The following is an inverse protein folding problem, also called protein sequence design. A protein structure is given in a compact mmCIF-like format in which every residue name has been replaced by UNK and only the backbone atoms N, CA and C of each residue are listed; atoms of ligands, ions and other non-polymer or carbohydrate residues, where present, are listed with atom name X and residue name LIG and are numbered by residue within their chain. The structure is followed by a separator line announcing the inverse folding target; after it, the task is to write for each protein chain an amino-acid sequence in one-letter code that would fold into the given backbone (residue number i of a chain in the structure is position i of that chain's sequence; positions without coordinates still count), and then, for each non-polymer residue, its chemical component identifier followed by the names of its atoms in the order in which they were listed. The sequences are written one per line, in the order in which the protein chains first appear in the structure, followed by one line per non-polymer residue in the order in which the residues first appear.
data_IF_090846381941
#
_entry.id   IF_090846381941
#
_cell.length_a   1.000
_cell.length_b   1.000
_cell.length_c   1.000
_cell.angle_alpha   90.00
_cell.angle_beta   90.00
_cell.angle_gamma   90.00
#
_symmetry.space_group_name_H-M   'P 1'
#
loop_
_entity.id
_entity.type
_entity.pdbx_description
1 polymer ?
#
# COMPACT_ATOMS: atom_id res chain seq x y z
N UNK A 1 13.80 -61.46 -16.99
CA UNK A 1 12.05 -60.84 -16.35
C UNK A 1 12.25 -60.62 -14.97
N UNK A 2 12.78 -59.47 -14.27
CA UNK A 2 12.89 -59.14 -13.07
C UNK A 2 11.32 -59.07 -12.20
N UNK A 3 11.18 -59.77 -11.20
CA UNK A 3 9.81 -59.47 -10.56
C UNK A 3 9.86 -58.22 -9.44
N UNK A 4 8.90 -57.44 -9.68
CA UNK A 4 9.43 -55.84 -8.85
C UNK A 4 8.96 -56.65 -7.19
N UNK A 5 10.37 -56.43 -6.19
CA UNK A 5 9.85 -56.32 -4.97
C UNK A 5 9.03 -55.97 -4.57
N UNK A 6 7.93 -55.91 -4.13
CA UNK A 6 7.53 -55.14 -3.00
C UNK A 6 8.19 -55.43 -1.77
N UNK A 7 8.18 -53.95 -2.06
CA UNK A 7 9.47 -53.87 -0.44
C UNK A 7 8.29 -53.01 0.42
N UNK A 8 7.25 -54.17 1.07
CA UNK A 8 7.11 -54.22 2.46
C UNK A 8 7.88 -53.94 3.85
N UNK A 9 8.32 -52.92 3.95
CA UNK A 9 8.85 -52.25 5.06
C UNK A 9 9.82 -50.84 4.96
N UNK A 10 9.32 -49.81 4.90
CA UNK A 10 9.78 -48.58 5.30
C UNK A 10 8.81 -47.65 6.05
N UNK A 11 9.19 -47.04 7.11
CA UNK A 11 8.59 -46.41 8.32
C UNK A 11 8.08 -45.17 6.99
N UNK A 12 7.10 -44.23 7.10
CA UNK A 12 6.25 -43.27 6.97
C UNK A 12 7.57 -42.17 6.13
N UNK A 13 7.15 -41.97 5.09
CA UNK A 13 8.47 -40.98 4.29
C UNK A 13 8.92 -39.28 4.97
N UNK A 14 9.61 -39.09 5.62
CA UNK A 14 10.02 -37.89 6.31
C UNK A 14 9.66 -36.83 5.90
N UNK A 15 9.81 -37.00 4.23
CA UNK A 15 9.07 -35.43 3.45
C UNK A 15 7.84 -34.86 3.74
N UNK A 16 7.08 -36.37 3.02
CA UNK A 16 5.96 -35.93 3.17
C UNK A 16 4.81 -36.24 4.56
N UNK A 17 5.48 -37.08 5.68
CA UNK A 17 5.13 -36.61 7.26
C UNK A 17 5.33 -35.39 7.75
N UNK A 18 6.53 -34.37 7.19
CA UNK A 18 6.54 -33.01 7.89
C UNK A 18 5.88 -32.27 6.94
N UNK A 19 5.65 -32.53 5.60
CA UNK A 19 4.95 -31.50 4.75
C UNK A 19 3.22 -32.01 5.28
N UNK A 20 3.15 -33.17 5.57
CA UNK A 20 1.66 -33.08 6.66
C UNK A 20 1.39 -32.42 8.04
N UNK A 21 2.51 -32.98 8.69
CA UNK A 21 2.08 -31.73 9.98
C UNK A 21 2.14 -30.06 9.27
N UNK A 22 2.90 -29.86 8.95
CA UNK A 22 2.70 -28.54 8.58
C UNK A 22 1.29 -27.57 7.65
N UNK A 23 1.13 -29.18 7.29
CA UNK A 23 -0.61 -28.76 6.52
C UNK A 23 -1.40 -28.95 7.68
N UNK A 24 -2.03 -29.69 8.48
CA UNK A 24 -2.56 -30.37 9.51
C UNK A 24 -2.20 -29.13 10.35
N UNK A 25 -1.60 -27.95 10.88
CA UNK A 25 -1.27 -26.91 11.03
C UNK A 25 -1.84 -25.47 10.65
N UNK A 26 -2.01 -25.78 9.34
CA UNK A 26 -2.36 -24.66 8.50
C UNK A 26 -3.66 -24.12 9.03
N UNK A 27 -4.21 -22.80 9.46
CA UNK A 27 -5.14 -22.05 9.62
C UNK A 27 -6.63 -22.57 8.50
N UNK A 28 -5.63 -22.64 7.60
CA UNK A 28 -7.12 -22.49 6.05
C UNK A 28 -6.92 -24.32 5.31
N UNK A 29 -6.22 -25.40 6.62
CA UNK A 29 -6.81 -26.26 5.82
C UNK A 29 -7.97 -27.13 6.37
N UNK A 30 -8.56 -27.84 5.66
CA UNK A 30 -10.08 -28.46 6.00
C UNK A 30 -10.01 -29.06 7.49
N UNK A 31 -10.81 -29.18 7.65
CA UNK A 31 -11.18 -29.85 9.24
C UNK A 31 -11.03 -31.35 9.23
N UNK A 32 -11.24 -32.33 8.30
CA UNK A 32 -10.91 -33.73 7.68
C UNK A 32 -9.76 -34.14 7.48
N UNK A 33 -8.35 -32.70 7.01
CA UNK A 33 -7.20 -33.03 7.51
C UNK A 33 -6.47 -33.41 8.92
N UNK A 34 -7.13 -32.99 9.62
CA UNK A 34 -6.85 -33.15 11.56
C UNK A 34 -6.99 -34.40 12.07
N UNK A 35 -8.03 -34.98 10.98
CA UNK A 35 -8.69 -36.53 11.53
C UNK A 35 -7.74 -37.36 11.36
N UNK A 36 -6.74 -37.51 10.70
CA UNK A 36 -5.61 -38.47 10.42
C UNK A 36 -4.17 -38.28 10.86
N UNK A 37 -3.65 -38.77 11.09
CA UNK A 37 -1.93 -38.50 12.00
C UNK A 37 -1.34 -38.30 10.57
N UNK A 38 -0.32 -37.11 10.58
CA UNK A 38 0.66 -37.35 9.99
C UNK A 38 1.55 -38.04 9.03
N UNK A 39 1.35 -39.47 9.45
CA UNK A 39 1.88 -40.33 8.73
C UNK A 39 1.15 -41.27 7.71
N UNK A 40 -0.12 -40.82 8.42
CA UNK A 40 -0.97 -41.67 7.45
C UNK A 40 -1.38 -40.64 6.05
N UNK A 41 -0.62 -39.70 5.75
CA UNK A 41 -0.78 -39.00 4.47
C UNK A 41 0.51 -38.64 3.77
N UNK A 42 1.71 -38.92 4.92
CA UNK A 42 3.15 -39.60 4.23
C UNK A 42 3.36 -39.61 3.17
N UNK A 43 2.75 -41.23 2.87
CA UNK A 43 3.10 -41.41 1.70
C UNK A 43 2.24 -40.70 0.28
N UNK A 44 1.14 -40.12 0.39
CA UNK A 44 0.62 -39.53 -0.25
C UNK A 44 1.46 -38.04 -0.96
N UNK A 45 1.70 -37.69 0.61
CA UNK A 45 2.28 -36.04 0.12
C UNK A 45 4.19 -36.33 -0.28
N UNK A 46 4.45 -37.53 -0.21
CA UNK A 46 5.96 -37.96 -0.68
C UNK A 46 6.44 -37.05 -2.26
N UNK A 47 5.43 -37.41 -2.84
CA UNK A 47 6.15 -36.98 -4.09
C UNK A 47 5.60 -35.33 -3.74
N UNK A 48 4.94 -34.72 -3.79
CA UNK A 48 4.65 -33.03 -3.74
C UNK A 48 5.94 -32.95 -2.78
N UNK A 49 6.19 -32.88 -1.68
CA UNK A 49 7.61 -32.77 -0.61
C UNK A 49 8.82 -32.91 -1.45
N UNK A 50 9.22 -33.92 -2.45
CA UNK A 50 10.00 -33.92 -3.00
C UNK A 50 10.00 -32.32 -4.05
N UNK A 51 9.27 -32.00 -4.58
CA UNK A 51 9.38 -30.90 -5.29
C UNK A 51 8.45 -29.53 -4.38
N UNK A 52 9.09 -29.55 -2.85
CA UNK A 52 9.09 -28.89 -2.29
C UNK A 52 7.87 -27.62 -1.99
N UNK A 53 7.14 -29.08 -2.18
CA UNK A 53 5.28 -27.88 -2.01
C UNK A 53 5.14 -27.77 -0.68
N UNK A 54 4.35 -26.64 0.04
CA UNK A 54 3.86 -26.21 0.86
C UNK A 54 2.43 -26.55 1.60
N UNK A 55 2.00 -26.34 2.92
CA UNK A 55 0.46 -26.86 3.01
C UNK A 55 -0.33 -25.08 1.99
N UNK A 56 0.39 -24.25 1.75
CA UNK A 56 -0.43 -23.42 0.59
C UNK A 56 -0.40 -24.27 -0.35
N UNK A 57 0.52 -24.81 -0.84
CA UNK A 57 0.11 -25.58 -2.28
C UNK A 57 -0.68 -26.30 -2.07
N UNK A 58 -1.24 -27.08 -0.74
CA UNK A 58 -2.04 -28.26 -0.56
C UNK A 58 -3.19 -27.72 -0.21
N UNK A 59 -3.45 -26.20 0.16
CA UNK A 59 -5.24 -25.78 0.43
C UNK A 59 -5.25 -25.12 -1.11
N UNK A 60 -4.47 -24.50 -1.80
CA UNK A 60 -4.49 -24.30 -2.91
C UNK A 60 -5.18 -25.04 -4.40
N UNK A 61 -4.41 -26.54 -4.14
CA UNK A 61 -5.29 -27.55 -4.66
C UNK A 61 -6.57 -28.06 -4.53
N UNK A 62 -6.24 -27.55 -3.09
CA UNK A 62 -8.12 -27.62 -2.43
C UNK A 62 -9.21 -27.17 -2.70
N UNK A 63 -8.46 -25.54 -2.80
CA UNK A 63 -9.77 -24.77 -3.30
C UNK A 63 -10.09 -24.96 -5.12
N UNK A 64 -8.52 -25.15 -5.91
CA UNK A 64 -8.95 -25.31 -7.37
C UNK A 64 -9.54 -26.52 -7.52
N UNK A 65 -9.75 -27.56 -6.85
CA UNK A 65 -10.72 -28.74 -7.00
C UNK A 65 -12.40 -28.25 -6.77
N UNK A 66 -12.38 -27.57 -5.63
CA UNK A 66 -13.74 -27.11 -6.02
C UNK A 66 -14.29 -26.05 -6.63
N UNK A 67 -12.86 -25.57 -7.27
CA UNK A 67 -13.62 -24.67 -8.07
C UNK A 67 -14.17 -25.13 -9.78
N UNK A 68 -13.61 -26.47 -10.02
CA UNK A 68 -13.77 -27.24 -11.26
C UNK A 68 -15.25 -28.26 -10.70
N UNK A 69 -14.73 -28.66 -9.34
CA UNK A 69 -15.73 -29.83 -9.10
C UNK A 69 -16.81 -29.61 -8.16
N UNK A 70 -16.74 -28.66 -8.08
CA UNK A 70 -17.99 -27.74 -7.01
C UNK A 70 -17.79 -27.85 -5.41
N UNK A 71 -18.72 -27.96 -4.92
CA UNK A 71 -18.33 -28.04 -3.18
C UNK A 71 -17.58 -29.37 -2.47
N UNK A 72 -16.90 -29.24 -1.58
CA UNK A 72 -16.32 -30.30 -0.95
C UNK A 72 -17.04 -30.88 0.58
N UNK A 73 -17.40 -31.82 0.51
CA UNK A 73 -18.16 -32.18 1.98
C UNK A 73 -17.09 -32.18 3.32
N UNK A 74 -17.47 -31.01 4.23
CA UNK A 74 -17.04 -30.49 5.55
C UNK A 74 -16.55 -32.17 6.25
N UNK A 75 -16.94 -33.28 6.10
CA UNK A 75 -16.69 -34.20 6.85
C UNK A 75 -16.64 -35.29 5.49
N UNK A 76 -15.73 -35.95 4.45
CA UNK A 76 -15.77 -36.75 3.69
C UNK A 76 -15.47 -38.65 4.18
N UNK A 77 -16.39 -39.41 3.88
CA UNK A 77 -16.07 -40.43 4.16
C UNK A 77 -14.91 -41.06 4.07
N UNK A 78 -14.33 -40.77 2.79
CA UNK A 78 -12.78 -41.13 2.47
C UNK A 78 -11.39 -39.96 2.35
N UNK A 79 -11.28 -39.62 3.19
CA UNK A 79 -10.68 -38.07 3.33
C UNK A 79 -8.91 -38.38 2.21
N UNK A 80 -8.26 -39.38 2.77
CA UNK A 80 -7.26 -39.70 2.24
C UNK A 80 -7.43 -40.13 0.44
N UNK A 81 -8.40 -40.84 0.03
CA UNK A 81 -8.81 -41.33 -1.17
C UNK A 81 -9.12 -40.28 -2.14
N UNK A 82 -9.55 -39.02 -1.16
CA UNK A 82 -10.01 -37.69 -1.43
C UNK A 82 -8.83 -36.79 -1.96
N UNK A 83 -7.97 -36.74 -1.21
CA UNK A 83 -7.08 -36.02 -1.18
C UNK A 83 -5.97 -36.99 -2.47
N UNK A 84 -6.05 -38.08 -2.04
CA UNK A 84 -5.24 -38.57 -3.37
C UNK A 84 -5.44 -38.53 -5.14
N UNK A 85 -7.28 -38.45 -4.94
CA UNK A 85 -7.92 -37.94 -6.45
C UNK A 85 -7.56 -36.68 -6.84
N UNK A 86 -7.59 -35.92 -5.96
CA UNK A 86 -7.31 -34.42 -5.64
C UNK A 86 -5.39 -34.42 -6.46
N UNK A 87 -4.79 -35.04 -5.75
CA UNK A 87 -3.12 -35.28 -6.77
C UNK A 87 -3.63 -35.62 -7.84
N UNK A 88 -3.85 -36.57 -7.99
CA UNK A 88 -4.33 -37.49 -9.48
C UNK A 88 -4.76 -36.65 -10.79
N UNK A 89 -5.64 -35.58 -9.79
CA UNK A 89 -6.37 -34.81 -10.89
C UNK A 89 -5.42 -33.68 -11.41
N UNK A 90 -4.69 -33.20 -10.47
CA UNK A 90 -3.69 -32.35 -10.77
C UNK A 90 -2.49 -32.69 -11.99
N UNK A 91 -1.75 -33.77 -11.17
CA UNK A 91 -1.41 -34.90 -12.17
C UNK A 91 0.13 -34.22 -12.55
N UNK A 92 0.66 -33.68 -12.21
CA UNK A 92 2.02 -33.02 -12.31
C UNK A 92 2.51 -32.11 -10.56
N UNK A 93 3.26 -32.71 -10.20
CA UNK A 93 3.79 -32.35 -8.73
C UNK A 93 5.06 -31.11 -8.87
N UNK A 94 5.79 -30.93 -10.37
CA UNK A 94 6.53 -30.03 -10.31
C UNK A 94 5.68 -28.39 -10.31
N UNK A 95 4.75 -28.85 -10.69
CA UNK A 95 3.68 -27.55 -11.19
C UNK A 95 2.87 -27.36 -9.94
N UNK A 96 3.58 -26.43 -9.06
CA UNK A 96 3.33 -26.17 -7.75
C UNK A 96 1.85 -25.17 -7.67
N UNK A 97 1.01 -25.36 -6.71
CA UNK A 97 -0.62 -24.84 -7.12
C UNK A 97 -0.37 -23.64 -6.85
N UNK A 98 0.03 -23.16 -5.87
CA UNK A 98 0.45 -21.86 -5.09
C UNK A 98 0.96 -20.85 -5.88
N UNK A 99 2.05 -21.42 -6.60
CA UNK A 99 3.56 -20.44 -6.84
C UNK A 99 3.59 -19.23 -7.77
N UNK A 100 2.31 -19.19 -8.74
CA UNK A 100 1.85 -17.79 -8.91
C UNK A 100 1.80 -17.31 -7.79
N UNK A 101 0.98 -17.31 -7.23
CA UNK A 101 0.41 -16.61 -6.06
C UNK A 101 1.33 -16.18 -5.02
N UNK A 102 2.55 -17.29 -4.85
CA UNK A 102 4.01 -16.51 -4.30
C UNK A 102 4.53 -15.64 -4.90
N UNK A 103 4.73 -15.71 -6.02
CA UNK A 103 5.41 -14.97 -7.06
C UNK A 103 5.08 -13.20 -6.51
N UNK A 104 3.66 -13.16 -7.08
CA UNK A 104 3.06 -12.09 -7.44
C UNK A 104 3.08 -11.14 -6.09
N UNK A 105 2.99 -12.09 -4.34
CA UNK A 105 3.06 -11.60 -3.02
C UNK A 105 4.74 -11.32 -3.05
N UNK A 106 5.54 -11.67 -3.69
CA UNK A 106 6.96 -11.83 -3.57
C UNK A 106 7.40 -10.34 -4.85
N UNK A 107 7.02 -10.16 -5.34
CA UNK A 107 6.82 -8.50 -6.56
C UNK A 107 6.24 -7.82 -5.69
N UNK A 108 5.14 -7.65 -5.03
CA UNK A 108 4.21 -6.73 -4.36
C UNK A 108 4.98 -6.00 -3.20
N UNK A 109 5.71 -7.42 -2.50
CA UNK A 109 6.84 -6.91 -1.10
C UNK A 109 7.86 -6.22 -1.85
N UNK A 110 8.59 -6.53 -2.34
CA UNK A 110 9.62 -5.55 -3.44
C UNK A 110 9.38 -4.64 -4.16
N UNK A 111 8.00 -4.57 -4.44
CA UNK A 111 7.65 -2.89 -4.57
C UNK A 111 7.48 -2.19 -4.01
N UNK A 112 7.16 -2.35 -2.49
CA UNK A 112 6.63 -2.18 -1.57
C UNK A 112 8.22 -1.42 -1.04
N UNK A 113 8.84 -2.27 -0.66
CA UNK A 113 10.27 -2.20 -0.16
C UNK A 113 11.02 -1.02 -0.80
N UNK A 114 10.81 -0.70 -2.20
CA UNK A 114 11.30 -0.08 -3.00
C UNK A 114 10.70 1.38 -2.40
N UNK A 115 9.88 1.51 -2.62
CA UNK A 115 8.69 2.46 -2.42
C UNK A 115 9.40 3.11 -0.81
N UNK A 116 9.69 2.73 0.26
CA UNK A 116 9.71 3.29 1.50
C UNK A 116 11.21 3.29 1.53
N UNK A 117 11.78 2.36 0.93
CA UNK A 117 13.48 3.20 0.26
C UNK A 117 13.58 4.65 0.10
N UNK A 118 12.49 4.47 -1.55
CA UNK A 118 12.62 6.00 -2.35
C UNK A 118 12.19 7.22 -1.16
N UNK A 119 11.02 6.76 -0.04
CA UNK A 119 10.80 7.68 0.66
C UNK A 119 11.79 8.08 1.63
N UNK A 120 12.75 7.20 2.32
CA UNK A 120 13.79 7.61 2.78
C UNK A 120 14.56 8.35 2.26
N UNK A 121 14.74 8.35 0.98
CA UNK A 121 16.04 9.34 0.27
C UNK A 121 15.41 10.67 0.29
N UNK A 122 14.03 10.60 -0.30
CA UNK A 122 13.34 12.07 -0.15
C UNK A 122 13.37 12.78 0.74
N UNK A 123 13.09 12.19 1.86
CA UNK A 123 12.98 12.49 3.16
C UNK A 123 14.73 13.18 3.59
N UNK A 124 15.83 12.44 3.32
CA UNK A 124 17.05 13.24 3.21
C UNK A 124 17.21 14.16 3.03
N UNK A 125 16.69 14.08 1.79
CA UNK A 125 16.93 15.25 0.83
C UNK A 125 16.55 16.54 1.19
N UNK A 126 14.78 16.28 1.29
CA UNK A 126 14.42 17.51 2.44
C UNK A 126 14.63 17.21 3.44
N UNK A 127 15.37 17.12 4.26
CA UNK A 127 16.26 17.66 5.24
C UNK A 127 17.48 18.91 5.18
N UNK A 128 17.66 18.32 4.57
CA UNK A 128 19.18 19.03 3.96
C UNK A 128 18.63 20.17 3.78
N UNK A 129 17.74 20.14 2.37
CA UNK A 129 17.41 21.82 1.86
C UNK A 129 16.73 22.08 2.80
N UNK A 130 15.78 22.11 3.61
CA UNK A 130 15.13 22.33 4.79
C UNK A 130 16.53 23.20 5.35
N UNK A 131 18.03 22.39 5.75
CA UNK A 131 18.73 22.99 6.58
C UNK A 131 19.20 24.18 5.91
N UNK A 132 19.96 24.22 4.92
CA UNK A 132 20.27 25.23 3.66
C UNK A 132 19.35 26.34 3.98
N UNK A 133 17.61 26.33 3.54
CA UNK A 133 16.96 27.37 3.49
C UNK A 133 16.83 27.76 5.04
N UNK A 134 17.09 26.98 5.61
CA UNK A 134 17.20 27.66 7.25
C UNK A 134 18.35 28.30 7.68
N UNK A 135 20.02 28.10 7.03
CA UNK A 135 20.59 28.63 7.40
C UNK A 135 20.60 29.98 6.40
N UNK A 136 20.09 30.05 5.27
CA UNK A 136 20.36 31.19 4.38
C UNK A 136 18.79 32.44 5.21
N UNK A 137 18.33 32.04 6.30
CA UNK A 137 17.08 33.03 6.79
C UNK A 137 18.01 34.11 7.36
N UNK A 138 17.88 35.21 7.40
CA UNK A 138 19.22 36.72 7.79
C UNK A 138 20.06 36.07 7.55
N UNK A 139 20.56 35.81 5.91
CA UNK A 139 21.76 36.42 5.04
C UNK A 139 21.18 37.51 4.08
N UNK A 140 22.52 37.88 3.33
CA UNK A 140 22.62 39.27 2.87
C UNK A 140 21.43 39.45 1.64
N UNK A 141 21.02 37.88 1.30
CA UNK A 141 19.86 38.46 -0.06
C UNK A 141 18.79 38.65 0.35
N UNK A 142 18.22 37.66 1.83
CA UNK A 142 17.19 37.60 2.78
C UNK A 142 17.03 38.84 2.73
N UNK A 143 18.04 39.67 3.48
CA UNK A 143 18.12 41.02 4.13
C UNK A 143 17.67 42.08 2.95
N UNK A 144 18.57 42.20 1.47
CA UNK A 144 18.29 42.81 0.62
C UNK A 144 16.86 42.53 0.45
N UNK A 145 16.40 41.63 -0.20
CA UNK A 145 14.97 41.13 -0.68
C UNK A 145 13.88 41.93 0.38
N UNK A 146 13.74 41.98 1.77
CA UNK A 146 13.17 42.27 2.82
C UNK A 146 13.56 43.78 2.50
N UNK A 147 14.45 44.69 2.43
CA UNK A 147 14.86 45.78 2.29
C UNK A 147 13.60 46.49 1.03
N UNK A 148 14.34 45.61 -0.06
CA UNK A 148 12.82 46.30 -1.43
C UNK A 148 11.82 46.30 -1.26
N UNK A 149 11.23 45.13 -0.53
CA UNK A 149 9.90 44.60 -0.15
C UNK A 149 9.31 45.77 0.59
N UNK A 150 10.35 46.07 1.66
CA UNK A 150 9.58 47.16 2.57
C UNK A 150 9.75 48.20 1.56
N UNK A 151 10.71 49.23 1.01
CA UNK A 151 10.92 50.00 0.03
C UNK A 151 9.40 50.07 -0.81
N UNK A 152 9.25 49.42 -1.66
CA UNK A 152 8.04 48.80 -2.11
C UNK A 152 6.29 49.09 -1.67
N UNK A 153 6.43 48.60 -0.28
CA UNK A 153 4.91 48.72 0.33
C UNK A 153 5.10 50.62 1.06
N UNK A 154 6.30 50.46 0.94
CA UNK A 154 6.13 52.34 1.70
C UNK A 154 5.98 53.17 0.78
N UNK A 155 6.25 53.01 -0.83
CA UNK A 155 6.00 53.79 -1.64
C UNK A 155 3.89 53.23 -2.07
N UNK A 156 4.01 52.30 -1.98
CA UNK A 156 2.61 51.72 -2.00
C UNK A 156 1.20 52.60 -1.45
N UNK A 157 2.13 52.76 0.38
CA UNK A 157 1.31 53.37 1.15
C UNK A 157 1.38 54.76 0.74
N UNK A 158 2.41 55.28 0.25
CA UNK A 158 2.52 56.84 0.88
C UNK A 158 1.27 57.10 -0.52
N UNK A 159 1.45 56.32 -1.67
CA UNK A 159 0.25 56.89 -2.86
C UNK A 159 -1.11 56.05 -2.36
N UNK A 160 -1.15 55.54 -1.99
CA UNK A 160 -2.39 55.47 -0.95
C UNK A 160 -3.13 56.84 0.10
N UNK A 161 -2.03 56.90 0.67
CA UNK A 161 -2.33 57.87 1.49
C UNK A 161 -2.65 59.18 0.77
N UNK A 162 -2.14 59.80 -0.41
CA UNK A 162 -1.70 60.78 -1.11
C UNK A 162 -3.11 61.07 -2.39
N UNK A 163 -3.67 59.60 -2.51
CA UNK A 163 -5.31 59.31 -3.44
C UNK A 163 -6.07 59.61 -2.53
N UNK A 164 -6.52 59.17 -1.08
CA UNK A 164 -6.92 59.00 0.03
C UNK A 164 -6.98 61.30 0.74
N UNK A 165 -5.69 61.45 0.58
CA UNK A 165 -6.14 63.49 0.59
C UNK A 165 -6.57 64.23 -0.38
N UNK A 166 -6.41 63.86 -1.78
CA UNK A 166 -7.04 64.33 -2.63
C UNK A 166 -8.51 64.27 -2.75
N UNK A 167 -8.98 63.24 -2.51
CA UNK A 167 -10.35 62.37 -2.20
C UNK A 167 -10.69 63.47 -1.19
N UNK A 168 -10.48 63.37 -0.34
CA UNK A 168 -11.18 64.72 1.19
C UNK A 168 -10.78 65.82 1.18
N UNK A 169 -10.10 66.01 0.26
CA UNK A 169 -9.66 67.92 -0.69
C UNK A 169 -11.15 68.33 -1.56
N UNK A 170 -11.35 67.09 -2.58
CA UNK A 170 -12.31 67.37 -3.33
C UNK A 170 -13.76 67.11 -2.55
N UNK A 171 -13.50 66.41 -1.81
CA UNK A 171 -14.84 66.32 -0.94
C UNK A 171 -15.13 67.40 -0.47
N UNK A 172 -14.04 67.97 0.64
CA UNK A 172 -14.40 69.42 1.59
C UNK A 172 -14.49 70.56 1.00
N UNK A 173 -14.36 70.57 -0.64
CA UNK A 173 -14.23 71.48 -1.65
C UNK A 173 -15.69 71.86 -2.09
N UNK A 174 -16.06 70.57 -2.56
CA UNK A 174 -17.71 70.18 -2.65
C UNK A 174 -18.24 70.74 -1.62
N UNK A 175 -18.61 70.22 -0.08
CA UNK A 175 -19.35 70.59 0.59
C UNK A 175 -19.34 72.00 1.09
N UNK A 176 -17.98 73.00 0.86
CA UNK A 176 -17.58 74.20 0.79
C UNK A 176 -18.60 75.12 0.33
N UNK A 177 -18.25 74.57 -1.39
CA UNK A 177 -19.33 75.14 -2.47
C UNK A 177 -21.03 75.21 -2.60
N UNK A 178 -21.27 73.88 -1.78
CA UNK A 178 -22.59 73.57 -1.53
C UNK A 178 -23.24 74.66 -0.67
N UNK A 179 -22.54 74.80 0.92
CA UNK A 179 -23.05 75.80 1.46
C UNK A 179 -22.58 76.98 1.19
N UNK A 180 -22.09 77.47 0.34
CA UNK A 180 -21.88 79.00 -0.31
C UNK A 180 -22.83 78.90 -1.16
N UNK A 181 -23.69 78.35 -2.08
CA UNK A 181 -24.77 77.91 -2.78
C UNK A 181 -25.84 78.69 -2.25
N UNK A 182 -25.82 77.98 -0.71
CA UNK A 182 -27.11 77.76 -0.22
C UNK A 182 -27.45 79.16 0.77
N UNK A 183 -26.43 80.32 0.57
CA UNK A 183 -26.00 81.56 1.05
C UNK A 183 -26.06 82.50 -0.01
N UNK A 184 -26.40 82.34 -1.27
CA UNK A 184 -27.08 83.84 -2.01
C UNK A 184 -28.24 83.49 -2.61
N UNK A 185 -28.43 84.83 -2.65
CA UNK A 185 -29.09 86.36 -1.92
C UNK A 185 -30.86 85.90 -0.92
N UNK A 186 -30.94 86.17 0.08
CA UNK A 186 -32.36 86.44 0.52
C UNK A 186 -32.30 87.95 0.27
N UNK A 187 -33.50 87.80 -1.16
CA UNK A 187 -33.87 88.70 -1.67
C UNK A 187 -35.13 89.37 -0.39
N UNK A 188 -35.01 89.85 0.62
CA UNK A 188 -36.12 90.83 1.24
C UNK A 188 -36.73 92.12 0.40
N UNK A 189 -37.52 92.44 0.00
CA UNK A 189 -37.97 93.87 -0.81
C UNK A 189 -37.15 94.36 -1.84
#
# INVERSE_FOLDING_TARGET
MEKPAWTTGGGPDPGGTRLAVAWRADQDSPRWAHRYTPQAWARLLAGPARHRWTSRDLNALVRDWIGVNGSLPDSPHRPIGLLGAMLAWHGNDTARPAALDDAREAEELAAARARVAAQHVERVAAAEARAVGRAAVGGAGHTAAREVAAAIAARALARRTHVVAADTARHDAAVRAARGAKQGPSHYE
#
